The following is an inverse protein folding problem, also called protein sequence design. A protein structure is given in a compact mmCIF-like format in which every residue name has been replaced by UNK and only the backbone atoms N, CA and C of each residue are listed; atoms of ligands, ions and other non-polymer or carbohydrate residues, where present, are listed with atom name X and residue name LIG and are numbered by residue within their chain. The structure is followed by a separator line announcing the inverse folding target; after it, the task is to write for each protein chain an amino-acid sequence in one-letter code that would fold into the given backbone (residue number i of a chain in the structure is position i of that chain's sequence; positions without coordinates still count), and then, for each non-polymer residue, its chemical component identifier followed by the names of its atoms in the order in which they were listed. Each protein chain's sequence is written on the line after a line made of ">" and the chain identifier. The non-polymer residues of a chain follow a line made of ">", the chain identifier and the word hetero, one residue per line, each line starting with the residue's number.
data_IF_588386913135
#
_entry.id   IF_588386913135
#
_cell.length_a   1.000
_cell.length_b   1.000
_cell.length_c   1.000
_cell.angle_alpha   90.00
_cell.angle_beta   90.00
_cell.angle_gamma   90.00
#
_symmetry.space_group_name_H-M   'P 1'
#
loop_
_entity.id
_entity.type
_entity.pdbx_description
1 polymer ?
#
# COMPACT_ATOMS: atom_id res chain seq x y z
N UNK A 1 -35.16 2.83 7.01
CA UNK A 1 -34.12 3.04 6.22
C UNK A 1 -33.38 1.76 5.67
N UNK A 2 -33.93 0.85 4.94
CA UNK A 2 -32.82 0.02 4.56
C UNK A 2 -32.06 0.53 4.09
N UNK A 3 -31.81 1.33 2.77
CA UNK A 3 -30.91 1.73 1.82
C UNK A 3 -29.38 2.21 2.81
N UNK A 4 -29.01 3.00 3.82
CA UNK A 4 -28.08 3.06 4.53
C UNK A 4 -27.59 1.97 5.25
N UNK A 5 -28.42 1.23 5.76
CA UNK A 5 -27.80 0.17 6.86
C UNK A 5 -27.18 -1.04 5.92
N UNK A 6 -28.00 -1.34 4.49
CA UNK A 6 -27.47 -1.88 3.52
C UNK A 6 -26.47 -1.72 3.03
N UNK A 7 -25.99 -0.18 2.97
CA UNK A 7 -24.51 0.67 2.44
C UNK A 7 -24.07 0.15 3.57
N UNK A 8 -24.05 0.44 4.71
CA UNK A 8 -22.91 0.05 5.88
C UNK A 8 -22.17 -1.53 5.92
N UNK A 9 -23.52 -2.39 5.67
CA UNK A 9 -23.24 -3.44 5.86
C UNK A 9 -22.28 -3.65 4.30
N UNK A 10 -22.56 -3.67 3.32
CA UNK A 10 -21.59 -3.75 2.51
C UNK A 10 -20.24 -2.96 2.11
N UNK A 11 -20.77 -1.85 3.07
CA UNK A 11 -18.79 -1.32 3.01
C UNK A 11 -18.32 -2.07 4.27
N UNK A 12 -18.69 -2.64 5.41
CA UNK A 12 -17.86 -3.76 5.89
C UNK A 12 -17.19 -4.78 5.31
N UNK A 13 -18.20 -5.01 4.26
CA UNK A 13 -17.64 -6.51 4.01
C UNK A 13 -16.87 -5.99 2.59
N UNK A 14 -17.09 -5.27 2.13
CA UNK A 14 -15.86 -4.73 1.26
C UNK A 14 -14.27 -3.94 2.29
N UNK A 15 -14.51 -3.28 3.15
CA UNK A 15 -13.52 -3.73 4.14
C UNK A 15 -13.07 -4.96 4.46
N UNK A 16 -13.74 -5.66 4.92
CA UNK A 16 -13.18 -7.23 5.13
C UNK A 16 -12.28 -8.04 3.40
N UNK A 17 -12.70 -7.54 2.82
CA UNK A 17 -12.50 -8.13 1.47
C UNK A 17 -11.11 -7.44 1.13
N UNK A 18 -11.12 -6.12 1.20
CA UNK A 18 -9.66 -5.24 1.15
C UNK A 18 -8.55 -5.16 2.28
N UNK A 19 -9.10 -5.85 3.70
CA UNK A 19 -8.11 -6.60 4.42
C UNK A 19 -7.21 -7.82 4.00
N UNK A 20 -8.10 -8.86 3.22
CA UNK A 20 -7.52 -9.78 2.77
C UNK A 20 -6.62 -9.45 1.46
N UNK A 21 -6.49 -8.60 0.50
CA UNK A 21 -6.45 -8.37 -0.23
C UNK A 21 -5.17 -7.13 0.33
N UNK A 22 -5.14 -6.23 0.88
CA UNK A 22 -3.66 -5.99 1.64
C UNK A 22 -3.16 -7.21 2.49
N UNK A 23 -3.45 -7.75 3.24
CA UNK A 23 -1.97 -9.25 3.73
C UNK A 23 -1.39 -9.89 2.53
N UNK A 24 -2.23 -9.99 1.73
CA UNK A 24 -2.00 -10.28 0.18
C UNK A 24 -0.73 -9.41 -0.31
N UNK A 25 -0.87 -8.11 -0.08
CA UNK A 25 0.13 -7.34 -1.08
C UNK A 25 -0.61 -6.81 -2.40
N UNK A 26 -1.54 -7.55 -2.91
CA UNK A 26 -2.70 -7.24 -4.09
C UNK A 26 -2.99 -5.81 -3.82
N UNK A 27 -2.38 -4.64 -4.34
CA UNK A 27 -2.53 -3.14 -4.23
C UNK A 27 -3.36 -2.75 -5.21
N UNK A 28 -2.91 -3.36 -6.35
CA UNK A 28 -3.98 -3.16 -8.05
C UNK A 28 -5.75 -3.44 -7.47
N UNK A 29 -5.92 -4.61 -6.66
CA UNK A 29 -7.12 -5.57 -6.63
C UNK A 29 -7.81 -3.82 -5.90
N UNK A 30 -6.62 -3.64 -4.59
CA UNK A 30 -7.08 -2.55 -3.68
C UNK A 30 -7.90 -1.24 -4.52
N UNK A 31 -6.68 -0.86 -5.54
CA UNK A 31 -7.32 0.20 -6.27
C UNK A 31 -8.80 0.03 -7.18
N UNK A 32 -8.49 -0.91 -7.33
CA UNK A 32 -10.15 -1.18 -8.41
C UNK A 32 -11.52 -1.04 -7.33
N UNK A 33 -11.09 -1.65 -6.04
CA UNK A 33 -12.11 -0.99 -5.09
C UNK A 33 -12.60 0.51 -4.66
N UNK A 34 -11.32 1.08 -5.01
CA UNK A 34 -11.73 2.59 -4.71
C UNK A 34 -12.43 3.39 -5.27
N UNK A 35 -13.01 2.76 -6.28
CA UNK A 35 -14.58 3.27 -6.95
C UNK A 35 -15.94 2.79 -6.20
N UNK A 36 -15.73 1.56 -5.55
CA UNK A 36 -16.94 1.26 -4.76
C UNK A 36 -16.79 1.69 -3.39
N UNK A 37 -15.99 1.52 -3.16
CA UNK A 37 -15.85 2.31 -1.58
C UNK A 37 -16.37 4.01 -2.13
N UNK A 38 -16.38 4.99 -2.56
CA UNK A 38 -16.71 6.22 -2.80
C UNK A 38 -18.35 5.64 -2.72
N UNK A 39 -19.03 5.17 -4.14
CA UNK A 39 -20.10 4.93 -4.29
C UNK A 39 -21.24 4.10 -2.49
N UNK A 40 -20.65 3.65 -1.69
CA UNK A 40 -21.01 3.49 -0.99
C UNK A 40 -20.96 3.95 0.44
N UNK A 41 -19.61 5.28 0.51
CA UNK A 41 -19.32 6.27 1.15
C UNK A 41 -20.81 7.42 0.70
N UNK A 42 -20.84 7.09 -0.66
CA UNK A 42 -21.85 8.42 -0.73
C UNK A 42 -23.51 8.03 -0.26
N UNK A 43 -23.78 6.75 -0.57
CA UNK A 43 -25.20 6.02 -0.09
C UNK A 43 -25.43 6.45 1.24
N UNK A 44 -24.60 6.10 1.84
CA UNK A 44 -24.06 6.48 3.62
C UNK A 44 -24.74 8.15 4.23
N UNK A 45 -23.92 8.44 3.08
CA UNK A 45 -23.87 10.26 3.94
C UNK A 45 -25.32 10.85 3.02
N UNK A 46 -26.09 9.96 2.33
CA UNK A 46 -27.24 10.51 1.83
C UNK A 46 -28.55 10.23 2.60
N UNK A 47 -27.73 9.42 3.51
CA UNK A 47 -28.98 9.58 4.71
C UNK A 47 -29.15 10.56 5.60
N UNK A 48 -30.22 11.28 6.23
CA UNK A 48 -30.40 12.52 6.53
C UNK A 48 -30.92 12.32 8.21
N UNK A 49 -31.33 10.88 8.33
CA UNK A 49 -31.54 10.55 9.77
C UNK A 49 -30.82 10.41 10.48
N UNK A 50 -31.13 9.95 12.25
CA UNK A 50 -30.21 9.91 13.52
C UNK A 50 -29.50 8.32 13.08
N UNK A 51 -28.74 8.27 13.13
CA UNK A 51 -27.76 6.43 13.00
C UNK A 51 -28.59 5.73 14.37
N UNK A 52 -28.82 4.32 13.68
CA UNK A 52 -29.28 3.79 15.06
C UNK A 52 -28.25 3.09 15.69
N UNK A 53 -28.19 2.15 16.93
CA UNK A 53 -27.44 1.60 17.48
C UNK A 53 -26.54 0.55 16.72
N UNK A 54 -27.26 -0.09 15.57
CA UNK A 54 -26.84 -0.82 15.02
C UNK A 54 -26.15 -0.86 13.69
N UNK A 55 -26.39 0.70 13.37
CA UNK A 55 -25.38 1.43 12.43
C UNK A 55 -24.17 1.90 13.00
N UNK A 56 -24.16 2.48 14.43
CA UNK A 56 -23.30 2.82 15.01
C UNK A 56 -22.22 1.85 14.99
N UNK A 57 -22.88 0.35 15.89
CA UNK A 57 -21.70 -0.98 15.74
C UNK A 57 -21.20 -1.37 14.61
N UNK A 58 -21.59 -1.23 13.21
CA UNK A 58 -21.18 -1.25 11.88
C UNK A 58 -20.15 -0.21 11.78
N UNK A 59 -20.10 1.22 11.94
CA UNK A 59 -19.39 1.89 11.89
C UNK A 59 -17.65 1.54 12.52
N UNK A 60 -18.12 1.25 13.89
CA UNK A 60 -16.81 1.05 14.74
C UNK A 60 -16.59 -0.47 13.92
N UNK A 61 -17.31 -1.51 13.55
CA UNK A 61 -16.15 -2.39 12.93
C UNK A 61 -15.60 -2.27 11.82
N UNK A 62 -15.76 -0.95 10.82
CA UNK A 62 -15.55 -0.49 9.47
C UNK A 62 -14.05 0.08 10.15
N UNK A 63 -14.64 0.90 11.21
CA UNK A 63 -13.26 1.84 11.42
C UNK A 63 -12.18 1.08 11.97
N UNK A 64 -12.21 -0.33 12.98
CA UNK A 64 -11.15 -1.38 13.15
C UNK A 64 -10.63 -1.80 11.75
N UNK A 65 -11.53 -2.34 10.98
CA UNK A 65 -11.01 -3.25 9.94
C UNK A 65 -10.10 -2.19 9.20
N UNK A 66 -10.53 -1.05 8.83
CA UNK A 66 -9.52 0.13 8.48
C UNK A 66 -8.00 0.65 9.08
N UNK A 67 -8.77 0.70 10.22
CA UNK A 67 -7.37 0.34 11.09
C UNK A 67 -5.90 -0.74 10.68
N UNK A 68 -6.54 -1.81 10.54
CA UNK A 68 -5.88 -2.93 10.36
C UNK A 68 -5.60 -2.82 9.24
N UNK A 69 -5.93 -2.68 7.79
CA UNK A 69 -5.51 -2.08 6.67
C UNK A 69 -4.16 -1.36 6.50
N UNK A 70 -4.51 -0.02 7.38
CA UNK A 70 -3.24 0.92 7.07
C UNK A 70 -1.99 0.08 7.85
N UNK A 71 -2.32 -0.41 9.41
CA UNK A 71 -1.13 -1.05 9.47
C UNK A 71 -0.18 -1.42 8.59
N UNK A 72 -1.11 -2.82 8.08
CA UNK A 72 -0.36 -3.51 6.80
C UNK A 72 -0.27 -2.91 5.55
N UNK A 73 -0.36 -2.00 4.96
CA UNK A 73 0.00 -0.57 4.24
C UNK A 73 1.18 0.11 4.87
N UNK A 74 1.39 0.55 5.63
CA UNK A 74 2.19 1.04 6.48
C UNK A 74 3.80 0.17 6.01
N UNK A 75 3.27 -0.82 7.04
CA UNK A 75 4.30 -2.37 7.27
C UNK A 75 4.81 -2.40 5.38
N UNK A 76 4.29 -2.77 4.42
CA UNK A 76 4.44 -3.16 3.00
C UNK A 76 5.18 -1.66 2.51
N UNK A 77 5.03 -0.36 3.36
CA UNK A 77 5.59 1.00 2.72
C UNK A 77 6.58 0.95 3.09
N UNK A 78 7.06 0.87 4.49
CA UNK A 78 8.30 0.30 4.98
C UNK A 78 8.95 -0.83 4.05
N UNK A 79 8.71 -1.72 3.68
CA UNK A 79 9.58 -2.78 3.26
C UNK A 79 9.73 -2.34 1.79
N UNK A 80 9.00 -1.94 0.85
CA UNK A 80 8.96 -1.30 -0.59
C UNK A 80 10.52 -0.10 -0.12
N UNK A 81 10.54 0.51 0.38
CA UNK A 81 11.64 2.15 0.50
C UNK A 81 12.61 1.20 1.37
N UNK A 82 12.77 -0.40 1.96
CA UNK A 82 13.78 -0.75 2.16
C UNK A 82 14.52 -1.48 0.89
N UNK A 83 13.60 -2.48 0.29
CA UNK A 83 13.62 -3.04 -0.84
C UNK A 83 14.59 -2.00 -1.73
N UNK A 84 13.71 -1.37 -2.32
CA UNK A 84 14.59 0.56 -3.14
C UNK A 84 16.01 0.72 -2.86
N UNK A 85 15.95 0.89 -1.18
CA UNK A 85 17.53 1.63 -0.82
C UNK A 85 18.78 0.44 -1.25
N UNK A 86 17.91 -0.67 -0.80
CA UNK A 86 18.99 -2.15 -1.26
C UNK A 86 19.60 -2.36 -2.58
N UNK A 87 18.38 -2.14 -3.64
CA UNK A 87 18.93 -1.72 -5.06
C UNK A 87 19.51 -0.70 -5.25
N UNK A 88 19.53 0.60 -4.71
CA UNK A 88 19.88 1.75 -5.31
C UNK A 88 21.60 1.22 -4.14
N UNK A 89 22.04 0.54 -3.11
CA UNK A 89 23.14 0.45 -3.36
C UNK A 89 23.86 -0.44 -3.98
N UNK A 90 23.27 -2.07 -4.13
CA UNK A 90 23.66 -2.55 -5.40
C UNK A 90 24.22 -1.75 -6.88
N UNK A 91 23.43 -0.95 -7.29
CA UNK A 91 23.65 -0.43 -8.64
C UNK A 91 24.70 0.44 -8.06
N UNK A 92 24.93 1.35 -7.03
CA UNK A 92 26.19 2.38 -6.44
C UNK A 92 27.37 1.35 -6.96
N UNK A 93 27.58 0.02 -6.19
CA UNK A 93 28.55 -0.82 -5.87
C UNK A 93 28.62 -1.33 -7.66
N UNK A 94 27.82 -1.85 -8.45
CA UNK A 94 27.99 -2.06 -10.00
C UNK A 94 28.48 -0.96 -10.56
N UNK A 95 27.99 0.62 -10.43
CA UNK A 95 28.55 1.28 -10.92
C UNK A 95 30.15 1.53 -10.62
N UNK A 96 30.74 1.30 -9.42
CA UNK A 96 31.95 1.18 -8.79
C UNK A 96 32.76 0.70 -9.68
N UNK A 97 32.47 -1.11 -9.47
CA UNK A 97 32.78 -2.16 -10.30
C UNK A 97 32.91 -1.95 -12.00
N UNK A 98 32.12 -1.05 -12.40
CA UNK A 98 32.60 -1.05 -14.10
C UNK A 98 33.23 0.08 -13.98
N UNK A 99 33.02 0.80 -12.99
CA UNK A 99 34.44 2.21 -13.23
C UNK A 99 35.52 1.31 -12.85
N UNK A 100 36.22 0.80 -12.02
CA UNK A 100 37.25 -0.08 -11.68
C UNK A 100 37.71 -0.80 -12.94
N UNK A 101 36.77 -1.60 -13.38
CA UNK A 101 37.10 -2.78 -14.40
C UNK A 101 37.59 -2.00 -15.96
N UNK A 102 37.00 -0.90 -16.04
CA UNK A 102 37.51 0.34 -17.11
C UNK A 102 38.65 0.92 -16.97
N UNK A 103 39.32 0.81 -15.86
CA UNK A 103 40.53 1.22 -15.25
C UNK A 103 41.92 0.27 -15.77
N UNK A 104 42.14 0.56 -16.88
CA UNK A 104 43.05 -0.18 -17.23
C UNK A 104 44.49 0.11 -16.71
N UNK A 105 45.24 -0.11 -15.59
CA UNK A 105 47.02 0.45 -15.47
C UNK A 105 47.52 0.89 -17.11
N UNK A 106 47.07 1.86 -17.12
CA UNK A 106 48.51 2.31 -18.21
C UNK A 106 49.90 1.72 -17.01
N UNK A 107 50.20 0.91 -17.49
CA UNK A 107 51.73 0.57 -16.94
C UNK A 107 52.67 1.34 -17.83
N UNK A 108 52.80 2.45 -17.75
CA UNK A 108 53.85 3.33 -18.25
C UNK A 108 55.14 2.96 -18.59
N UNK A 109 55.59 2.38 -19.33
CA UNK A 109 57.11 1.74 -19.72
C UNK A 109 57.75 3.07 -19.24
N UNK A 110 58.52 2.75 -18.11
CA UNK A 110 59.29 3.82 -17.09
C UNK A 110 60.58 3.06 -16.73
N UNK A 111 60.89 1.82 -17.56
CA UNK A 111 62.07 1.04 -16.76
C UNK A 111 63.43 1.49 -18.15
N UNK A 112 63.90 2.88 -17.95
CA UNK A 112 65.10 3.66 -18.53
C UNK A 112 65.67 3.33 -17.52
N UNK A 113 67.03 2.45 -18.39
CA UNK A 113 68.57 1.42 -17.98
C UNK A 113 69.52 2.72 -17.55
#
# INVERSE_FOLDING_TARGET
>A
MPARHDALVALRDLVAADLDLAAEGNFTALEQQAGRWERLRAAISAGRDPLSDVEVVLLGEIQQLNAKIRTLLEVARADVSRRAQGLGKVRTSLSGYRRASTYQPRCASGLEV
#
